data_IF_924028978738
#
_entry.id   IF_924028978738
#
_cell.length_a   1.000
_cell.length_b   1.000
_cell.length_c   1.000
_cell.angle_alpha   90.00
_cell.angle_beta   90.00
_cell.angle_gamma   90.00
#
_symmetry.space_group_name_H-M   'P 1'
#
loop_
_entity.id
_entity.type
_entity.pdbx_description
1 polymer ?
#
# COMPACT_ATOMS: atom_id res chain seq x y z
N UNK A 1 -8.32 -10.46 -12.27
CA UNK A 1 -8.66 -11.04 -10.75
C UNK A 1 -9.84 -12.08 -11.28
N UNK A 2 -10.01 -13.31 -10.95
CA UNK A 2 -10.72 -14.32 -10.86
C UNK A 2 -11.46 -14.79 -9.77
N UNK A 3 -12.47 -15.13 -9.77
CA UNK A 3 -13.77 -15.73 -8.14
C UNK A 3 -13.63 -17.66 -8.67
N UNK A 4 -13.19 -17.93 -7.83
CA UNK A 4 -13.06 -19.43 -8.04
C UNK A 4 -13.41 -20.54 -7.07
N UNK A 5 -14.20 -21.46 -7.13
CA UNK A 5 -14.59 -22.22 -6.18
C UNK A 5 -15.31 -21.94 -4.84
N UNK A 6 -16.72 -21.08 -5.25
CA UNK A 6 -17.59 -20.46 -4.38
C UNK A 6 -17.89 -22.12 -3.84
N UNK A 7 -17.84 -22.97 -3.12
CA UNK A 7 -18.80 -23.75 -2.35
C UNK A 7 -19.44 -23.75 -1.19
N UNK A 8 -20.63 -24.20 -1.30
CA UNK A 8 -21.59 -24.44 -0.25
C UNK A 8 -21.79 -25.68 0.49
N UNK A 9 -21.79 -25.78 1.11
CA UNK A 9 -22.12 -27.29 1.85
C UNK A 9 -23.49 -26.91 2.56
N UNK A 10 -24.26 -27.87 2.22
CA UNK A 10 -26.17 -27.82 2.72
C UNK A 10 -26.40 -27.88 4.44
N UNK A 11 -24.87 -28.11 5.29
CA UNK A 11 -25.19 -27.70 6.56
C UNK A 11 -23.99 -26.67 7.04
N UNK A 12 -23.49 -25.85 6.51
CA UNK A 12 -23.44 -24.80 7.22
C UNK A 12 -23.38 -23.58 5.76
N UNK A 13 -23.94 -22.79 6.10
CA UNK A 13 -24.43 -21.72 4.66
C UNK A 13 -23.56 -20.25 5.19
N UNK A 14 -21.65 -20.54 4.99
CA UNK A 14 -20.57 -20.00 5.04
C UNK A 14 -19.92 -20.52 3.77
N UNK A 15 -20.58 -19.17 2.31
CA UNK A 15 -19.64 -19.85 1.46
C UNK A 15 -18.46 -18.76 1.63
N UNK A 16 -17.43 -19.59 1.36
CA UNK A 16 -16.11 -19.43 1.23
C UNK A 16 -15.84 -19.40 0.02
N UNK A 17 -15.69 -18.13 -0.65
CA UNK A 17 -15.04 -17.98 -2.19
C UNK A 17 -13.73 -17.56 -2.18
N UNK A 18 -12.83 -18.70 -2.43
CA UNK A 18 -11.45 -18.22 -2.86
C UNK A 18 -11.15 -17.32 -4.18
N UNK A 19 -10.69 -16.21 -3.61
CA UNK A 19 -10.35 -14.95 -4.64
C UNK A 19 -8.88 -15.69 -5.34
N UNK A 20 -8.81 -16.02 -6.70
CA UNK A 20 -7.34 -16.12 -6.85
C UNK A 20 -6.54 -15.39 -7.91
N UNK A 21 -5.79 -14.96 -7.43
CA UNK A 21 -4.81 -14.29 -8.73
C UNK A 21 -4.23 -13.36 -7.66
N UNK A 22 -3.06 -12.84 -7.51
CA UNK A 22 -2.61 -10.63 -7.30
C UNK A 22 -3.76 -10.28 -7.77
N UNK A 23 -3.54 -9.16 -6.95
CA UNK A 23 -4.53 -7.97 -7.46
C UNK A 23 -3.92 -7.86 -8.49
N UNK A 24 -4.96 -7.54 -9.75
CA UNK A 24 -4.23 -6.87 -10.80
C UNK A 24 -3.49 -5.12 -10.72
N UNK A 25 -2.32 -5.28 -10.65
CA UNK A 25 -1.33 -3.97 -10.44
C UNK A 25 -1.87 -3.13 -11.53
N UNK A 26 -2.81 -2.43 -11.73
CA UNK A 26 -3.44 -1.02 -13.15
C UNK A 26 -2.01 -0.96 -13.62
N UNK A 27 -1.88 -0.97 -14.80
CA UNK A 27 -0.84 -0.71 -15.76
C UNK A 27 -1.52 0.77 -16.46
N UNK A 28 -1.22 1.65 -16.07
CA UNK A 28 -2.02 3.13 -17.41
C UNK A 28 -0.84 3.85 -18.50
N UNK A 29 -1.74 3.31 -19.02
CA UNK A 29 -0.74 3.67 -20.40
C UNK A 29 0.71 3.24 -20.07
N UNK A 30 1.17 2.18 -19.93
CA UNK A 30 2.99 2.11 -19.59
C UNK A 30 3.47 2.21 -18.37
N UNK A 31 2.49 2.56 -17.67
CA UNK A 31 3.14 3.32 -16.01
C UNK A 31 2.59 2.32 -15.54
N UNK A 32 3.64 1.56 -14.21
CA UNK A 32 3.28 0.67 -13.52
C UNK A 32 3.07 1.44 -12.39
N UNK A 33 2.14 0.81 -11.36
CA UNK A 33 1.63 1.46 -10.09
C UNK A 33 1.39 0.23 -9.02
N UNK A 34 2.39 0.42 -7.91
CA UNK A 34 2.37 -0.70 -7.22
C UNK A 34 1.86 0.06 -5.95
N UNK A 35 1.05 -0.98 -5.24
CA UNK A 35 0.43 -0.92 -3.53
C UNK A 35 2.07 -1.19 -2.70
N UNK A 36 2.42 -0.49 -2.22
CA UNK A 36 3.99 -1.12 -1.33
C UNK A 36 3.58 -0.63 -0.06
N UNK A 37 4.05 -1.35 0.81
CA UNK A 37 3.81 -1.28 2.30
C UNK A 37 5.43 -2.25 3.13
N UNK A 38 5.05 -1.91 4.27
CA UNK A 38 6.25 -3.00 5.04
C UNK A 38 5.39 -2.91 5.94
N UNK A 39 4.44 -2.15 7.25
CA UNK A 39 3.65 -2.97 8.20
C UNK A 39 2.66 -2.30 8.28
N UNK A 40 2.36 -3.08 9.09
CA UNK A 40 0.68 -3.32 9.77
C UNK A 40 0.04 -2.95 10.93
N UNK A 41 -1.19 -2.69 11.02
CA UNK A 41 -2.24 -2.58 12.23
C UNK A 41 -3.08 -3.69 12.13
N UNK A 42 -2.68 -4.87 13.20
CA UNK A 42 -3.99 -5.75 13.15
C UNK A 42 -4.92 -5.29 14.18
N UNK A 43 -5.80 -5.40 13.92
CA UNK A 43 -7.18 -4.57 14.55
C UNK A 43 -7.43 -5.69 15.66
N UNK A 44 -6.74 -5.91 16.64
CA UNK A 44 -6.94 -7.14 18.11
C UNK A 44 -5.65 -6.85 18.92
N UNK A 45 -5.65 -8.37 19.55
CA UNK A 45 -4.46 -8.10 20.27
C UNK A 45 -3.56 -9.66 19.12
N UNK A 46 -2.17 -9.31 20.30
CA UNK A 46 -1.23 -10.33 19.92
C UNK A 46 -1.08 -11.67 19.54
N UNK A 47 -2.03 -12.22 20.30
CA UNK A 47 -2.29 -13.62 20.84
C UNK A 47 -3.45 -14.52 19.47
N UNK A 48 -4.13 -13.65 18.71
CA UNK A 48 -5.20 -12.82 17.90
C UNK A 48 -4.36 -13.28 16.44
N UNK A 49 -3.44 -13.05 16.51
CA UNK A 49 -2.40 -12.71 15.21
C UNK A 49 -2.56 -13.94 14.32
N UNK A 50 -3.40 -13.73 12.84
CA UNK A 50 -3.66 -14.69 11.97
C UNK A 50 -2.14 -15.54 12.13
N UNK A 51 -2.12 -16.46 11.21
CA UNK A 51 -0.79 -17.19 10.40
C UNK A 51 -0.61 -16.51 9.13
N UNK A 52 0.36 -15.87 8.51
CA UNK A 52 0.70 -15.38 7.43
C UNK A 52 1.06 -16.56 6.59
N UNK A 53 1.12 -16.71 5.21
CA UNK A 53 1.22 -17.70 4.14
C UNK A 53 2.68 -18.37 4.59
N UNK A 54 2.64 -19.45 3.84
CA UNK A 54 4.02 -19.98 3.98
C UNK A 54 4.71 -19.32 3.23
N UNK A 55 6.33 -18.71 3.31
CA UNK A 55 6.94 -18.23 2.79
C UNK A 55 8.34 -19.25 1.63
N UNK A 56 8.41 -19.70 1.04
CA UNK A 56 9.33 -20.44 -0.08
C UNK A 56 10.41 -20.16 0.40
N UNK A 57 10.80 -21.65 0.87
CA UNK A 57 12.51 -21.80 0.83
C UNK A 57 13.27 -20.99 0.01
N UNK A 58 14.37 -19.97 0.45
CA UNK A 58 15.23 -19.65 -0.28
C UNK A 58 14.71 -17.81 -0.50
N UNK A 59 13.25 -17.33 -0.21
CA UNK A 59 12.51 -16.35 0.25
C UNK A 59 12.80 -15.78 1.31
N UNK A 60 13.70 -16.18 2.83
CA UNK A 60 12.88 -15.75 3.86
C UNK A 60 13.16 -14.12 3.64
N UNK A 61 13.96 -13.28 3.20
CA UNK A 61 14.68 -12.08 2.64
C UNK A 61 13.85 -11.53 2.21
N UNK A 62 12.87 -10.30 2.43
CA UNK A 62 11.81 -9.98 0.97
C UNK A 62 10.71 -10.29 1.20
N UNK A 63 9.75 -11.52 1.79
CA UNK A 63 8.49 -11.81 1.77
C UNK A 63 7.69 -10.79 2.02
N UNK A 64 7.55 -9.76 1.64
CA UNK A 64 6.66 -8.89 2.06
C UNK A 64 5.42 -9.06 1.08
N UNK A 65 5.86 -9.21 -0.05
CA UNK A 65 5.01 -9.09 -1.61
C UNK A 65 4.72 -10.37 -1.41
N UNK A 66 5.10 -11.47 -0.94
CA UNK A 66 4.21 -13.11 -0.39
C UNK A 66 3.00 -12.33 0.17
N UNK A 67 2.96 -11.26 1.28
CA UNK A 67 1.87 -10.95 2.29
C UNK A 67 1.11 -9.98 2.08
N UNK A 68 1.36 -9.40 0.48
CA UNK A 68 0.66 -8.74 0.01
C UNK A 68 -1.24 -8.95 0.14
N UNK A 69 -1.50 -10.29 -1.04
CA UNK A 69 -2.46 -10.55 -1.03
C UNK A 69 -3.29 -11.10 0.39
N UNK A 70 -2.35 -11.87 1.05
CA UNK A 70 -2.71 -11.70 2.19
C UNK A 70 -3.35 -10.57 2.91
N UNK A 71 -2.96 -9.52 3.46
CA UNK A 71 -2.87 -8.28 4.09
C UNK A 71 -4.08 -7.80 3.71
N UNK A 72 -4.35 -7.36 2.42
CA UNK A 72 -5.39 -6.88 1.52
C UNK A 72 -6.60 -7.64 2.10
N UNK A 73 -7.08 -8.79 1.51
CA UNK A 73 -8.27 -9.25 1.81
C UNK A 73 -8.21 -9.60 3.14
N UNK A 74 -7.71 -9.18 3.93
CA UNK A 74 -8.17 -9.03 5.86
C UNK A 74 -8.99 -7.91 5.57
N UNK A 75 -9.92 -8.10 6.59
CA UNK A 75 -10.83 -6.81 7.28
C UNK A 75 -10.10 -6.44 8.50
N UNK A 76 -9.47 -7.38 9.37
CA UNK A 76 -8.94 -6.68 10.31
C UNK A 76 -7.36 -6.01 10.39
N UNK A 77 -6.96 -6.28 8.92
CA UNK A 77 -5.38 -5.48 8.64
C UNK A 77 -5.75 -4.30 7.69
N UNK A 78 -5.13 -3.18 8.09
CA UNK A 78 -4.55 -2.03 7.91
C UNK A 78 -3.20 -1.50 7.47
N UNK A 79 -3.05 -0.91 6.41
CA UNK A 79 -1.33 -0.88 5.99
C UNK A 79 -1.49 0.61 6.41
N UNK A 80 -0.05 0.61 7.25
CA UNK A 80 0.40 1.61 7.85
C UNK A 80 1.39 2.30 6.76
N UNK A 81 1.78 4.09 6.66
CA UNK A 81 2.24 4.76 5.40
C UNK A 81 1.98 4.15 4.36
N UNK A 82 0.58 3.29 3.96
CA UNK A 82 0.32 3.38 2.21
C UNK A 82 0.97 4.11 1.53
N UNK A 83 1.84 3.65 0.17
CA UNK A 83 2.39 4.28 -0.88
C UNK A 83 2.14 3.57 -2.19
N UNK A 84 1.55 4.23 -3.14
CA UNK A 84 1.56 3.85 -4.24
C UNK A 84 2.61 3.94 -5.10
N UNK A 85 3.34 3.26 -5.52
CA UNK A 85 4.56 3.52 -6.32
C UNK A 85 4.11 3.86 -7.85
N UNK A 86 4.13 4.67 -8.66
CA UNK A 86 4.06 4.99 -9.88
C UNK A 86 5.60 4.81 -10.46
N UNK A 87 5.30 3.62 -11.22
CA UNK A 87 7.03 3.53 -12.01
C UNK A 87 6.75 3.92 -13.50
N UNK A 88 7.36 4.60 -14.24
CA UNK A 88 7.65 4.75 -15.54
C UNK A 88 8.99 4.71 -16.26
N UNK A 89 8.82 3.55 -17.17
CA UNK A 89 10.04 3.31 -17.76
C UNK A 89 10.08 3.46 -19.25
N UNK A 90 10.90 4.26 -19.75
CA UNK A 90 10.71 4.79 -21.01
C UNK A 90 12.07 4.40 -21.91
N UNK A 91 11.36 3.86 -23.32
CA UNK A 91 12.09 3.23 -24.48
C UNK A 91 12.44 4.46 -25.46
N UNK A 92 11.59 5.38 -25.46
CA UNK A 92 11.62 6.92 -26.32
C UNK A 92 11.55 8.06 -24.84
N UNK A 93 11.16 8.91 -25.65
CA UNK A 93 10.94 10.42 -24.63
C UNK A 93 9.06 10.37 -24.57
N UNK A 94 8.61 10.27 -23.14
CA UNK A 94 7.43 9.60 -23.07
C UNK A 94 6.70 11.30 -22.10
N UNK A 95 5.66 12.00 -22.18
CA UNK A 95 5.51 12.56 -21.49
C UNK A 95 3.92 11.99 -20.57
N UNK A 96 4.52 12.12 -18.94
CA UNK A 96 3.06 12.24 -18.13
C UNK A 96 2.46 13.43 -17.85
N UNK A 97 1.37 13.37 -17.52
CA UNK A 97 0.73 14.68 -16.88
C UNK A 97 -0.43 13.85 -16.04
N UNK A 98 -0.42 13.96 -14.79
CA UNK A 98 -0.82 13.64 -14.22
C UNK A 98 -2.02 14.61 -13.71
N UNK A 99 -3.36 14.46 -14.47
CA UNK A 99 -4.47 15.15 -13.94
C UNK A 99 -5.46 15.53 -13.02
N UNK A 100 -5.63 14.16 -12.23
CA UNK A 100 -5.94 14.12 -11.28
C UNK A 100 -5.54 12.78 -10.67
N UNK A 101 -6.30 13.02 -9.01
CA UNK A 101 -5.66 12.06 -7.98
C UNK A 101 -6.47 12.32 -6.73
N UNK A 102 -7.78 10.89 -6.61
CA UNK A 102 -8.90 11.04 -5.38
C UNK A 102 -8.02 9.79 -4.81
N UNK A 103 -8.47 10.47 -3.31
CA UNK A 103 -8.37 9.44 -2.53
C UNK A 103 -10.06 9.60 -1.58
N UNK A 104 -10.73 8.57 -1.90
CA UNK A 104 -11.88 8.60 -1.14
C UNK A 104 -12.34 7.88 -0.06
N UNK A 105 -12.17 7.96 1.05
CA UNK A 105 -12.83 7.51 2.28
C UNK A 105 -14.21 7.03 1.86
N UNK A 106 -14.55 5.60 2.10
CA UNK A 106 -15.84 5.02 2.32
C UNK A 106 -16.34 5.15 3.98
N UNK A 107 -15.16 4.54 4.33
CA UNK A 107 -15.46 4.13 6.03
C UNK A 107 -14.25 4.66 6.94
N UNK A 108 -14.47 5.36 7.73
CA UNK A 108 -13.71 5.85 9.19
C UNK A 108 -14.30 5.49 10.05
N UNK A 109 -13.39 4.99 11.22
CA UNK A 109 -13.69 4.96 12.12
C UNK A 109 -12.54 4.18 13.03
N UNK A 110 -12.58 4.89 14.88
CA UNK A 110 -11.59 5.13 15.95
C UNK A 110 -10.91 4.14 15.42
N UNK A 111 -9.60 3.87 15.67
CA UNK A 111 -8.75 2.63 16.12
C UNK A 111 -9.12 2.41 17.37
N UNK A 112 -9.22 0.37 17.26
CA UNK A 112 -9.78 -0.19 18.50
C UNK A 112 -8.41 -0.11 19.49
N UNK A 113 -9.00 0.15 21.12
CA UNK A 113 -8.44 0.24 21.96
C UNK A 113 -6.98 -0.84 22.14
N UNK A 114 -7.12 -2.24 21.63
CA UNK A 114 -6.33 -3.15 21.39
C UNK A 114 -5.78 -3.39 19.92
N UNK A 115 -4.55 -3.43 19.58
CA UNK A 115 -4.45 -3.32 18.42
C UNK A 115 -2.82 -3.57 18.24
N UNK A 116 -2.60 -4.44 17.19
CA UNK A 116 -0.92 -4.94 17.39
C UNK A 116 -0.29 -4.81 15.99
N UNK A 117 0.83 -3.94 16.17
CA UNK A 117 1.77 -3.59 14.89
C UNK A 117 2.47 -4.90 14.56
N UNK A 118 2.48 -4.74 13.51
CA UNK A 118 3.45 -6.00 12.40
C UNK A 118 4.17 -4.98 11.57
N UNK A 119 5.48 -5.43 11.52
CA UNK A 119 6.34 -5.52 10.06
C UNK A 119 6.54 -6.67 9.75
N UNK A 120 6.49 -6.54 8.34
CA UNK A 120 7.13 -7.39 7.44
C UNK A 120 8.57 -7.20 7.73
N UNK A 121 9.21 -8.39 7.44
CA UNK A 121 10.86 -8.37 7.24
C UNK A 121 11.33 -7.81 6.02
N UNK A 122 12.24 -6.52 6.56
CA UNK A 122 13.47 -5.45 5.73
C UNK A 122 12.33 -5.19 3.95
N UNK A 123 11.52 -4.36 3.97
CA UNK A 123 11.18 -3.99 3.13
C UNK A 123 12.65 -3.26 2.14
N UNK A 124 12.85 -3.14 1.11
CA UNK A 124 13.85 -2.45 0.15
C UNK A 124 13.31 -1.21 -0.03
N UNK A 125 14.25 0.07 0.72
CA UNK A 125 14.01 1.38 0.67
C UNK A 125 13.51 1.63 -0.40
N UNK A 126 12.59 2.78 -0.39
CA UNK A 126 11.80 3.81 -1.47
C UNK A 126 12.94 5.06 -1.46
N UNK A 127 13.16 5.12 -2.23
CA UNK A 127 13.97 6.07 -2.86
C UNK A 127 12.91 6.71 -4.72
N UNK A 128 11.77 7.37 -4.39
CA UNK A 128 11.00 7.84 -5.52
C UNK A 128 11.52 9.14 -5.45
N UNK A 129 11.63 9.94 -7.09
CA UNK A 129 12.06 10.64 -7.47
C UNK A 129 11.32 11.87 -7.19
N UNK A 130 9.92 11.64 -7.06
CA UNK A 130 9.17 12.90 -6.40
C UNK A 130 7.88 11.72 -5.54
N UNK A 131 7.53 12.72 -4.54
CA UNK A 131 6.97 12.68 -3.56
C UNK A 131 5.12 12.98 -3.69
N UNK A 132 4.16 12.34 -3.38
CA UNK A 132 2.96 12.95 -3.48
C UNK A 132 2.21 12.49 -2.46
N UNK A 133 1.46 13.51 -1.57
CA UNK A 133 0.57 13.51 -0.64
C UNK A 133 -0.87 13.93 -0.93
N UNK A 134 -1.21 12.65 -0.71
CA UNK A 134 -2.89 12.68 -1.04
C UNK A 134 -3.57 12.49 0.91
N UNK A 135 -3.88 14.10 0.70
CA UNK A 135 -4.39 14.83 2.54
C UNK A 135 -5.85 14.32 2.05
N UNK A 136 -6.28 13.21 2.97
CA UNK A 136 -8.16 13.33 3.02
C UNK A 136 -8.54 13.59 4.40
N UNK A 137 -8.07 14.79 4.96
CA UNK A 137 -8.65 15.69 6.36
C UNK A 137 -8.85 16.74 5.48
N UNK A 138 -8.33 17.28 4.49
CA UNK A 138 -8.74 18.39 3.88
C UNK A 138 -9.19 18.04 2.58
N UNK A 139 -8.74 16.77 1.65
CA UNK A 139 -9.39 16.52 0.59
C UNK A 139 -7.62 17.33 -0.69
N UNK A 140 -6.53 17.36 -0.07
CA UNK A 140 -5.95 18.48 -0.80
C UNK A 140 -4.66 16.96 -1.75
N UNK A 141 -4.29 17.27 -2.35
CA UNK A 141 -2.85 16.72 -3.25
C UNK A 141 -1.99 17.39 -3.46
N UNK A 142 -0.98 17.64 -3.10
CA UNK A 142 0.10 18.27 -2.64
C UNK A 142 1.41 17.09 -3.30
N UNK A 143 2.37 17.56 -4.09
CA UNK A 143 4.01 17.23 -4.98
C UNK A 143 4.96 17.55 -3.96
N UNK A 144 6.09 17.07 -3.84
CA UNK A 144 7.57 17.70 -3.86
C UNK A 144 8.46 17.00 -3.93
N UNK A 145 9.42 17.42 -4.29
CA UNK A 145 10.81 16.44 -4.79
C UNK A 145 12.05 16.29 -3.74
N UNK A 146 13.02 15.82 -4.17
CA UNK A 146 13.66 15.40 -3.02
C UNK A 146 14.67 16.36 -2.77
N UNK A 147 14.72 17.47 -4.13
CA UNK A 147 15.42 19.01 -4.01
C UNK A 147 15.28 19.77 -3.46
N UNK A 148 13.60 19.61 -3.12
CA UNK A 148 12.81 20.59 -2.55
C UNK A 148 12.55 21.97 -3.47
N UNK A 149 12.47 22.11 -4.41
CA UNK A 149 12.10 22.80 -5.65
C UNK A 149 10.65 23.04 -5.39
N UNK A 150 9.96 21.61 -5.59
CA UNK A 150 8.83 21.49 -5.60
C UNK A 150 7.75 21.05 -4.11
N UNK A 151 8.79 21.46 -2.98
CA UNK A 151 7.85 21.37 -1.70
C UNK A 151 6.55 22.03 -1.45
N UNK A 152 5.51 21.29 -1.08
CA UNK A 152 3.81 21.28 -1.16
C UNK A 152 3.48 22.26 -2.22
N UNK A 153 4.03 22.13 -3.18
CA UNK A 153 2.81 22.57 -4.24
C UNK A 153 1.59 21.92 -4.75
N UNK A 154 1.16 22.68 -4.93
CA UNK A 154 -0.75 21.96 -5.29
C UNK A 154 -0.62 20.99 -6.52
N UNK A 155 -0.65 19.83 -6.11
CA UNK A 155 -1.74 19.06 -7.56
C UNK A 155 -2.69 18.55 -7.41
N UNK A 156 -3.89 18.11 -8.31
CA UNK A 156 -3.28 18.43 -9.81
C UNK A 156 -3.85 19.53 -10.34
N UNK A 157 -3.27 19.95 -11.92
CA UNK A 157 -2.62 19.06 -12.55
C UNK A 157 -0.90 19.57 -12.61
N UNK A 158 -0.12 18.09 -12.79
CA UNK A 158 1.07 18.42 -12.94
C UNK A 158 2.05 17.50 -13.61
N UNK A 159 3.09 17.74 -14.53
CA UNK A 159 3.71 17.06 -15.65
C UNK A 159 4.87 16.66 -15.33
N UNK A 160 4.81 15.14 -15.72
CA UNK A 160 6.42 14.85 -15.36
C UNK A 160 7.02 14.57 -17.30
N UNK A 161 8.19 14.52 -16.92
CA UNK A 161 8.59 14.68 -18.59
C UNK A 161 9.90 13.37 -18.21
N UNK A 162 9.83 12.70 -19.24
CA UNK A 162 10.90 11.85 -19.09
C UNK A 162 11.86 11.87 -20.60
N UNK A 163 12.75 11.50 -20.29
CA UNK A 163 13.93 11.55 -21.57
C UNK A 163 14.12 10.29 -21.72
N UNK A 164 14.59 10.05 -23.16
CA UNK A 164 14.54 8.42 -23.51
C UNK A 164 16.27 7.67 -22.53
N UNK A 165 15.46 6.93 -22.45
CA UNK A 165 16.43 5.75 -21.70
C UNK A 165 16.57 5.89 -19.71
N UNK A 166 15.50 7.01 -19.69
CA UNK A 166 15.39 7.28 -18.10
C UNK A 166 14.26 7.04 -17.65
N UNK A 167 14.57 6.11 -16.13
CA UNK A 167 13.43 5.65 -15.53
C UNK A 167 13.13 6.51 -14.28
N UNK A 168 11.87 7.50 -14.15
CA UNK A 168 11.53 7.82 -13.01
C UNK A 168 10.20 7.76 -11.94
N UNK A 169 10.40 7.70 -10.73
CA UNK A 169 9.48 6.87 -9.55
C UNK A 169 8.83 8.19 -9.02
N UNK A 170 7.60 8.02 -8.22
CA UNK A 170 7.07 8.72 -7.96
C UNK A 170 5.95 8.28 -7.05
N UNK A 171 5.92 8.60 -5.72
CA UNK A 171 5.15 8.00 -4.58
C UNK A 171 4.44 8.69 -3.97
N UNK A 172 2.99 8.41 -4.25
CA UNK A 172 1.56 8.65 -3.49
C UNK A 172 1.30 7.78 -1.96
N UNK A 173 1.60 9.26 -1.09
CA UNK A 173 1.56 8.64 0.31
C UNK A 173 -0.16 9.12 0.42
N UNK A 174 -0.35 8.34 1.43
CA UNK A 174 -1.83 8.78 2.28
C UNK A 174 -1.52 9.56 3.38
N UNK A 175 -2.15 10.79 3.77
CA UNK A 175 -2.38 11.67 5.00
C UNK A 175 -3.36 11.64 5.43
N UNK A 176 -3.93 11.37 6.47
CA UNK A 176 -5.32 11.47 7.29
C UNK A 176 -5.09 11.48 9.04
N UNK A 177 -6.36 11.57 9.12
CA UNK A 177 -6.04 11.73 10.78
C UNK A 177 -5.45 10.84 11.48
N UNK A 178 -4.63 10.92 12.49
CA UNK A 178 -4.16 10.05 13.49
C UNK A 178 -5.13 9.51 14.40
N UNK A 179 -4.94 8.30 14.78
CA UNK A 179 -6.20 7.46 15.75
C UNK A 179 -6.98 6.85 15.26
N UNK A 180 -7.61 7.17 13.62
CA UNK A 180 -8.43 6.94 13.13
C UNK A 180 -7.95 5.87 11.82
N UNK A 181 -8.55 4.51 11.68
CA UNK A 181 -8.77 3.45 10.46
C UNK A 181 -9.66 4.25 9.32
N UNK A 182 -9.03 3.72 7.97
CA UNK A 182 -9.96 3.88 7.01
C UNK A 182 -10.37 2.92 6.49
N UNK A 183 -11.06 2.77 5.44
CA UNK A 183 -11.26 1.91 3.99
C UNK A 183 -11.82 2.73 3.17
N UNK A 184 -10.83 2.60 1.95
CA UNK A 184 -11.16 3.67 0.89
C UNK A 184 -10.95 3.24 -0.65
N UNK A 185 -11.40 3.86 -1.73
CA UNK A 185 -10.08 3.45 -3.06
C UNK A 185 -9.56 4.94 -3.31
N UNK A 186 -8.77 4.68 -4.05
CA UNK A 186 -7.57 5.92 -5.05
C UNK A 186 -7.96 5.23 -6.12
N UNK A 187 -8.03 6.87 -6.57
CA UNK A 187 -8.26 6.67 -8.54
C UNK A 187 -6.91 8.02 -8.90
N UNK A 188 -6.08 7.38 -10.05
CA UNK A 188 -4.96 8.23 -10.55
C UNK A 188 -5.72 8.33 -12.11
N UNK A 189 -5.90 9.80 -12.59
CA UNK A 189 -6.20 9.89 -13.95
C UNK A 189 -5.22 10.67 -14.31
N UNK A 190 -4.13 9.71 -15.43
CA UNK A 190 -3.17 10.54 -16.34
C UNK A 190 -3.36 10.79 -17.57
N UNK A 191 -2.48 11.44 -18.27
CA UNK A 191 -2.60 11.19 -19.58
C UNK A 191 -1.23 11.04 -19.97
N UNK A 192 -0.66 9.87 -20.72
CA UNK A 192 0.42 9.52 -21.53
C UNK A 192 0.37 9.90 -23.09
N UNK A 193 1.62 10.35 -23.38
CA UNK A 193 1.86 10.95 -25.03
C UNK A 193 0.32 11.42 -25.59
N UNK A 194 -0.85 11.75 -24.95
CA UNK A 194 -1.78 12.46 -25.34
C UNK A 194 -3.44 11.21 -24.85
N UNK A 195 -2.62 10.28 -24.72
CA UNK A 195 -3.77 9.13 -24.05
C UNK A 195 -4.44 9.36 -22.78
N UNK A 196 -5.25 9.81 -22.32
CA UNK A 196 -5.76 9.79 -20.91
C UNK A 196 -6.18 8.11 -20.78
N UNK A 197 -5.72 7.52 -19.55
CA UNK A 197 -6.29 6.42 -19.07
C UNK A 197 -6.19 6.59 -17.43
N UNK A 198 -7.05 5.73 -16.65
CA UNK A 198 -7.03 6.19 -15.33
C UNK A 198 -6.96 4.64 -14.65
N UNK A 199 -6.43 4.69 -13.69
CA UNK A 199 -5.79 3.34 -12.37
C UNK A 199 -6.56 3.77 -11.26
N UNK A 200 -7.13 2.65 -11.25
CA UNK A 200 -7.83 2.32 -9.58
C UNK A 200 -7.07 1.39 -8.84
N UNK A 201 -7.18 1.56 -7.34
CA UNK A 201 -6.93 1.21 -6.06
C UNK A 201 -8.39 0.83 -5.72
N UNK A 202 -8.52 -0.46 -4.95
CA UNK A 202 -9.68 -0.45 -4.04
C UNK A 202 -10.91 -0.76 -4.81
N UNK A 203 -11.78 -1.37 -4.30
CA UNK A 203 -13.10 -1.48 -4.62
C UNK A 203 -14.36 -0.60 -3.73
N UNK A 204 -15.52 -0.76 -3.67
CA UNK A 204 -16.31 -0.87 -2.65
C UNK A 204 -16.68 -1.96 -1.35
N UNK A 205 -16.18 -2.95 -2.66
CA UNK A 205 -16.34 -4.45 -1.99
C UNK A 205 -15.44 -5.09 -1.26
N UNK A 206 -13.85 -4.72 -2.07
CA UNK A 206 -12.46 -4.65 -1.53
C UNK A 206 -11.74 -2.94 -1.32
N UNK A 207 -12.29 -2.78 -0.59
CA UNK A 207 -11.79 -1.75 -0.31
C UNK A 207 -10.05 -1.40 0.33
N UNK A 208 -9.12 -1.03 -0.07
CA UNK A 208 -7.96 -0.65 0.36
C UNK A 208 -8.64 -0.09 2.12
N UNK A 209 -7.45 -0.66 2.90
CA UNK A 209 -7.33 0.10 4.28
C UNK A 209 -6.17 -0.04 4.74
N UNK A 210 -6.13 2.08 5.59
CA UNK A 210 -4.69 2.17 6.12
C UNK A 210 -5.08 2.73 7.37
N UNK A 211 -4.18 3.28 7.75
CA UNK A 211 -4.14 3.79 9.29
C UNK A 211 -4.19 5.26 9.06
N UNK A 212 -4.52 5.80 9.42
CA UNK A 212 -4.42 7.22 9.73
C UNK A 212 -3.56 7.72 10.20
N UNK A 213 -2.64 8.77 9.53
CA UNK A 213 -1.46 9.34 10.01
C UNK A 213 -1.21 11.15 9.48
N UNK A 214 -0.79 11.74 10.31
CA UNK A 214 -0.49 13.06 9.65
C UNK A 214 0.43 13.55 9.32
N UNK A 215 1.45 12.22 8.18
CA UNK A 215 2.61 12.58 8.00
C UNK A 215 3.70 12.75 8.86
N UNK A 216 3.94 13.12 9.82
CA UNK A 216 4.47 13.61 10.89
C UNK A 216 5.17 12.41 11.73
N UNK A 217 4.56 11.65 12.23
CA UNK A 217 4.78 10.88 13.77
C UNK A 217 5.25 9.78 12.39
N UNK A 218 6.64 9.25 13.21
CA UNK A 218 7.34 8.10 13.32
C UNK A 218 7.46 7.35 14.30
N UNK A 219 6.47 7.87 15.44
CA UNK A 219 6.78 7.31 16.54
C UNK A 219 5.81 5.59 16.76
N UNK A 220 6.40 4.81 16.32
CA UNK A 220 6.13 3.72 16.23
C UNK A 220 6.60 3.03 17.54
N UNK A 221 6.66 3.79 18.91
CA UNK A 221 7.30 3.23 20.24
C UNK A 221 6.62 1.92 20.99
N UNK A 222 5.51 1.44 19.86
CA UNK A 222 4.74 -0.05 20.63
C UNK A 222 5.71 -1.06 20.03
N UNK A 223 5.37 -2.03 20.98
CA UNK A 223 5.59 -3.54 20.38
C UNK A 223 5.53 -3.62 19.13
N UNK A 224 6.64 -4.14 18.24
CA UNK A 224 6.31 -4.68 17.00
C UNK A 224 6.56 -6.20 16.82
N UNK A 225 5.68 -7.19 16.05
CA UNK A 225 5.53 -8.23 15.76
C UNK A 225 5.90 -8.92 14.49
N UNK A 226 7.10 -9.47 14.56
CA UNK A 226 7.58 -10.05 13.55
C UNK A 226 7.59 -11.78 12.99
N UNK A 227 7.30 -11.92 12.06
CA UNK A 227 6.59 -13.48 11.99
C UNK A 227 8.47 -14.45 11.66
N UNK A 228 8.62 -15.12 12.47
CA UNK A 228 9.64 -16.16 12.61
C UNK A 228 9.19 -17.36 11.71
N UNK A 229 10.03 -17.27 10.76
CA UNK A 229 9.53 -18.28 9.60
C UNK A 229 10.07 -19.85 9.87
N UNK A 230 11.26 -19.36 10.66
CA UNK A 230 11.56 -20.98 11.46
C UNK A 230 11.15 -21.59 12.15
N UNK A 231 10.66 -20.52 13.20
CA UNK A 231 9.89 -21.55 14.22
C UNK A 231 8.23 -21.37 14.32
N UNK A 232 7.78 -20.84 13.50
CA UNK A 232 6.43 -20.39 12.53
C UNK A 232 5.75 -19.53 14.01
N UNK A 233 6.10 -18.57 14.47
CA UNK A 233 5.59 -17.60 15.11
C UNK A 233 5.79 -16.40 14.95
N UNK A 234 4.70 -15.78 15.62
CA UNK A 234 4.88 -14.44 15.79
C UNK A 234 5.89 -14.05 16.77
N UNK A 235 6.85 -13.49 17.16
CA UNK A 235 7.87 -12.95 17.89
C UNK A 235 8.19 -10.88 18.38
N UNK A 236 7.75 -10.70 19.01
CA UNK A 236 7.63 -9.68 19.34
C UNK A 236 9.62 -9.24 19.65
N UNK A 237 9.83 -7.99 19.14
CA UNK A 237 10.69 -7.21 18.99
C UNK A 237 12.15 -7.90 18.29
N UNK A 238 11.75 -8.90 17.46
CA UNK A 238 12.45 -9.75 16.69
C UNK A 238 13.19 -9.52 15.34
N UNK A 239 14.32 -9.43 15.22
CA UNK A 239 15.18 -9.08 14.34
C UNK A 239 15.69 -10.16 13.90
N UNK A 240 15.37 -11.14 12.46
CA UNK A 240 16.20 -12.40 12.47
C UNK A 240 17.81 -12.10 11.75
N UNK A 241 17.72 -11.12 11.83
CA UNK A 241 19.39 -10.57 11.42
C UNK A 241 20.18 -9.40 11.95
N UNK A 242 20.85 -10.20 12.92
CA UNK A 242 21.71 -9.37 13.82
C UNK A 242 22.46 -7.82 13.13
N UNK A 243 22.85 -6.68 13.56
CA UNK A 243 23.44 -5.76 12.82
C UNK A 243 23.08 -4.93 12.06
N UNK A 244 21.84 -5.05 11.66
CA UNK A 244 21.26 -3.49 10.57
C UNK A 244 20.51 -2.88 11.33
N UNK A 245 21.29 -1.61 11.70
CA UNK A 245 20.76 -0.41 12.09
C UNK A 245 20.93 0.81 11.12
#
# INVERSE_FOLDING_TARGET
>A
MTIDGCWADGHHNDIECTITGPPDYPIMAGVEMEFTFARFLFAGPPEKLPTPPEIPPGQELGHCDDWHDWVVRRTDMYVIWPTVLMEMDTGIIDVLKVDDIELTPIRRYEAPEEWTDIECQFGAGLNPGYWISADTRNNEVTVSDQDGEFSGMAMPPASITLQEGQSQNAAISFISHSGMLYEGTLSVTAEVNGVEDIAAFGSQEMPIRWVGRDGTETDLSGDTYTWDVKEKEWKENFRPIPGLQ
#
